data_IF_351476588914
#
_entry.id   IF_351476588914
#
_cell.length_a   1.000
_cell.length_b   1.000
_cell.length_c   1.000
_cell.angle_alpha   90.00
_cell.angle_beta   90.00
_cell.angle_gamma   90.00
#
_symmetry.space_group_name_H-M   'P 1'
#
loop_
_entity.id
_entity.type
_entity.pdbx_description
1 polymer ?
#
# COMPACT_ATOMS: atom_id res chain seq x y z
N UNK A 1 67.01 -42.95 26.57
CA UNK A 1 66.42 -42.01 26.86
C UNK A 1 65.84 -41.15 25.91
N UNK A 2 64.24 -41.31 25.89
CA UNK A 2 63.63 -40.87 24.95
C UNK A 2 62.45 -39.74 25.74
N UNK A 3 62.94 -38.55 25.29
CA UNK A 3 62.27 -37.57 25.53
C UNK A 3 60.50 -37.83 24.42
N UNK A 4 59.66 -37.83 25.89
CA UNK A 4 58.18 -37.65 25.04
C UNK A 4 58.25 -36.13 25.03
N UNK A 5 57.61 -35.28 23.16
CA UNK A 5 57.21 -33.94 23.56
C UNK A 5 55.87 -34.11 23.28
N UNK A 6 55.42 -33.68 24.26
CA UNK A 6 53.82 -33.18 24.58
C UNK A 6 53.44 -31.79 23.68
N UNK A 7 52.95 -32.00 22.81
CA UNK A 7 52.14 -31.07 21.39
C UNK A 7 50.36 -30.65 22.12
N UNK A 8 50.90 -30.02 23.11
CA UNK A 8 49.66 -29.30 23.40
C UNK A 8 48.24 -28.49 22.24
N UNK A 9 47.61 -29.22 21.48
CA UNK A 9 46.47 -28.67 20.46
C UNK A 9 45.49 -27.74 21.38
N UNK A 10 46.09 -26.58 21.15
CA UNK A 10 45.02 -25.43 21.27
C UNK A 10 44.14 -25.49 20.61
N UNK A 11 42.84 -26.52 20.93
CA UNK A 11 41.80 -25.91 20.09
C UNK A 11 40.99 -24.71 20.70
N UNK A 12 41.27 -23.21 19.67
CA UNK A 12 40.28 -22.32 19.73
C UNK A 12 38.90 -22.67 19.55
N UNK A 13 38.35 -23.24 20.20
CA UNK A 13 36.77 -23.08 19.98
C UNK A 13 36.08 -22.15 19.51
N UNK A 14 36.20 -21.22 18.46
CA UNK A 14 34.80 -20.07 18.13
C UNK A 14 33.70 -20.24 18.42
N UNK A 15 33.42 -19.86 19.84
CA UNK A 15 32.22 -19.81 20.23
C UNK A 15 30.82 -19.16 19.36
N UNK A 16 30.40 -19.51 18.31
CA UNK A 16 29.35 -18.93 17.56
C UNK A 16 28.15 -18.30 18.19
N UNK A 17 28.54 -17.11 19.41
CA UNK A 17 27.61 -16.37 19.79
C UNK A 17 26.73 -15.78 18.52
N UNK A 18 25.43 -16.91 18.69
CA UNK A 18 24.21 -16.46 17.95
C UNK A 18 23.95 -14.93 19.13
N UNK A 19 23.97 -13.78 18.29
CA UNK A 19 23.58 -12.56 18.91
C UNK A 19 22.07 -12.39 19.30
N UNK A 20 21.65 -12.30 20.95
CA UNK A 20 20.26 -12.54 20.87
C UNK A 20 20.02 -11.72 20.34
N UNK A 21 18.34 -11.84 20.00
CA UNK A 21 17.57 -11.04 19.04
C UNK A 21 16.33 -10.33 20.36
N UNK A 22 16.29 -9.12 20.00
CA UNK A 22 15.76 -8.04 21.10
C UNK A 22 14.81 -7.45 19.84
N UNK A 23 13.50 -7.36 20.68
CA UNK A 23 12.21 -6.99 20.09
C UNK A 23 11.80 -5.68 20.78
N UNK A 24 11.24 -4.98 19.40
CA UNK A 24 11.04 -3.19 19.98
C UNK A 24 9.60 -3.38 19.00
N UNK A 25 8.91 -2.78 19.84
CA UNK A 25 7.37 -2.04 19.55
C UNK A 25 7.31 -1.29 18.56
N UNK A 26 6.66 -1.74 17.54
CA UNK A 26 6.78 -1.14 15.85
C UNK A 26 5.76 0.41 16.66
N UNK A 27 5.03 0.57 17.22
CA UNK A 27 4.60 1.75 17.45
C UNK A 27 5.45 2.96 18.27
N UNK A 28 6.97 2.62 18.23
CA UNK A 28 7.82 3.57 18.89
C UNK A 28 8.08 4.44 17.27
N UNK A 29 7.72 3.86 15.92
CA UNK A 29 8.47 4.18 14.81
C UNK A 29 7.45 5.12 13.90
N UNK A 30 7.41 5.91 13.05
CA UNK A 30 6.53 6.20 12.30
C UNK A 30 5.82 5.46 11.70
N UNK A 31 4.68 5.56 11.08
CA UNK A 31 3.61 5.19 10.33
C UNK A 31 3.40 6.52 9.40
N UNK A 32 3.33 5.40 8.23
CA UNK A 32 2.93 6.57 6.70
C UNK A 32 1.67 5.32 6.30
N UNK A 33 1.01 6.22 5.31
CA UNK A 33 -0.12 5.91 4.86
C UNK A 33 -1.61 6.09 5.45
N UNK A 34 -1.75 6.63 6.37
CA UNK A 34 -2.83 6.52 7.12
C UNK A 34 -3.54 8.28 7.25
N UNK A 35 -4.83 8.12 6.32
CA UNK A 35 -5.16 9.48 6.17
C UNK A 35 -5.79 10.17 7.79
N UNK A 36 -6.07 9.88 9.02
CA UNK A 36 -6.38 9.94 9.83
C UNK A 36 -5.21 10.09 10.90
N UNK A 37 -4.19 10.38 11.22
CA UNK A 37 -3.20 10.45 12.20
C UNK A 37 -3.73 10.59 13.84
N UNK A 38 -3.20 9.92 14.66
CA UNK A 38 -3.62 10.06 15.66
C UNK A 38 -5.58 9.41 16.17
N UNK A 39 -6.15 9.62 15.11
CA UNK A 39 -7.86 8.96 15.07
C UNK A 39 -7.88 7.69 14.81
N UNK A 40 -8.43 6.62 15.74
CA UNK A 40 -8.55 5.29 15.88
C UNK A 40 -7.86 4.42 15.85
N UNK A 41 -7.66 3.27 16.01
CA UNK A 41 -6.57 1.98 15.94
C UNK A 41 -5.26 2.60 15.11
N UNK A 42 -4.19 2.12 15.58
CA UNK A 42 -3.02 2.49 14.67
C UNK A 42 -2.87 2.33 13.62
N UNK A 43 -3.13 0.70 13.43
CA UNK A 43 -2.93 0.02 12.10
C UNK A 43 -4.61 -0.40 11.06
N UNK A 44 -5.48 0.55 11.52
CA UNK A 44 -6.49 0.92 10.85
C UNK A 44 -6.58 2.02 9.61
N UNK A 45 -7.61 1.84 8.80
CA UNK A 45 -7.59 2.89 8.26
C UNK A 45 -8.21 4.28 8.11
N UNK A 46 -9.33 4.23 8.67
CA UNK A 46 -10.52 4.53 9.29
C UNK A 46 -10.37 5.20 10.59
N UNK A 47 -10.62 6.80 11.58
CA UNK A 47 -11.22 6.35 12.37
C UNK A 47 -12.21 6.02 13.21
N UNK A 48 -12.48 5.51 14.51
CA UNK A 48 -13.14 5.02 15.09
C UNK A 48 -14.66 5.56 14.70
N UNK A 49 -14.75 7.07 14.77
CA UNK A 49 -16.52 7.73 14.66
C UNK A 49 -16.81 6.86 13.15
N UNK A 50 -16.56 6.48 12.54
CA UNK A 50 -16.69 5.79 11.22
C UNK A 50 -17.75 4.35 11.50
N UNK A 51 -17.43 3.61 12.35
CA UNK A 51 -17.61 2.28 12.77
C UNK A 51 -18.96 2.01 12.62
N UNK A 52 -19.78 2.87 13.01
CA UNK A 52 -21.48 2.65 13.17
C UNK A 52 -22.30 3.78 11.83
N UNK A 53 -21.52 4.42 11.38
CA UNK A 53 -22.24 5.12 10.41
C UNK A 53 -21.90 4.51 8.76
N UNK A 54 -20.85 3.65 8.72
CA UNK A 54 -20.00 3.19 7.72
C UNK A 54 -21.12 1.65 7.60
N UNK A 55 -21.13 1.38 6.13
CA UNK A 55 -21.66 0.07 5.84
C UNK A 55 -20.47 -1.08 6.22
N UNK A 56 -21.28 -2.21 6.81
CA UNK A 56 -20.81 -3.15 7.57
C UNK A 56 -19.59 -3.75 6.16
N UNK A 57 -19.56 -4.07 5.09
CA UNK A 57 -18.44 -4.52 4.40
C UNK A 57 -17.07 -3.32 4.31
N UNK A 58 -17.52 -2.49 3.93
CA UNK A 58 -16.70 -1.17 3.82
C UNK A 58 -15.69 -0.71 5.16
N UNK A 59 -16.75 -0.80 6.97
CA UNK A 59 -16.16 -0.78 7.87
C UNK A 59 -14.99 -2.13 8.02
N UNK A 60 -15.47 -3.48 7.48
CA UNK A 60 -14.38 -4.63 7.46
C UNK A 60 -13.19 -4.15 6.93
N UNK A 61 -12.89 -4.04 5.73
CA UNK A 61 -11.84 -3.56 4.92
C UNK A 61 -11.40 -2.52 5.34
N UNK A 62 -11.58 -1.30 6.41
CA UNK A 62 -10.93 0.01 6.63
C UNK A 62 -10.26 -0.55 7.62
N UNK A 63 -10.65 -1.71 8.28
CA UNK A 63 -9.21 -2.49 9.06
C UNK A 63 -8.25 -3.03 8.72
N UNK A 64 -8.36 -3.51 7.43
CA UNK A 64 -7.15 -4.18 7.18
C UNK A 64 -5.96 -2.66 6.42
N UNK A 65 -4.54 -2.92 6.52
CA UNK A 65 -3.48 -1.90 6.79
C UNK A 65 -2.80 -1.91 5.32
N UNK A 66 -3.79 -1.85 4.19
CA UNK A 66 -3.28 -1.59 3.16
C UNK A 66 -2.47 -0.15 2.20
N UNK A 67 -1.55 -0.33 2.23
CA UNK A 67 -0.96 1.11 1.60
C UNK A 67 -0.06 2.03 3.32
N UNK A 68 -0.26 1.25 4.34
CA UNK A 68 0.60 1.47 5.41
C UNK A 68 1.90 0.58 5.54
N UNK A 69 2.98 1.48 6.20
CA UNK A 69 4.69 1.31 6.76
C UNK A 69 5.02 1.55 7.35
N UNK A 70 5.97 1.45 8.33
CA UNK A 70 6.38 1.70 9.56
C UNK A 70 7.74 2.23 8.99
N UNK A 71 8.50 2.79 9.17
CA UNK A 71 9.90 3.89 8.78
C UNK A 71 11.44 3.54 10.06
N UNK A 72 12.22 3.20 10.11
CA UNK A 72 13.08 3.22 11.35
C UNK A 72 14.55 2.89 9.97
N UNK A 73 15.53 2.87 11.09
CA UNK A 73 16.84 2.62 10.79
C UNK A 73 17.36 2.03 11.58
N UNK A 74 18.57 1.05 11.45
CA UNK A 74 19.29 0.17 12.25
C UNK A 74 20.33 -0.28 11.56
N UNK A 75 21.78 -0.54 12.19
CA UNK A 75 23.16 -1.16 11.90
C UNK A 75 23.14 -2.57 12.41
N UNK A 76 21.77 -3.03 12.78
CA UNK A 76 21.50 -4.90 12.74
C UNK A 76 22.22 -5.42 11.61
N UNK A 77 22.74 -6.56 11.99
CA UNK A 77 23.03 -7.64 11.14
C UNK A 77 22.00 -8.56 10.26
N UNK A 78 20.77 -8.56 11.37
CA UNK A 78 19.59 -9.41 11.37
C UNK A 78 18.37 -8.36 11.42
N UNK A 79 17.16 -8.95 10.70
CA UNK A 79 16.29 -7.88 10.97
C UNK A 79 15.08 -8.93 10.70
N UNK A 80 14.57 -8.89 12.17
CA UNK A 80 12.90 -10.24 12.44
C UNK A 80 11.74 -9.29 12.58
N UNK A 81 10.55 -9.73 12.72
CA UNK A 81 9.46 -9.12 13.04
C UNK A 81 8.36 -10.78 13.73
N UNK A 82 7.96 -9.80 14.87
CA UNK A 82 6.93 -10.61 15.23
C UNK A 82 5.27 -9.89 14.84
N UNK A 83 4.40 -10.40 14.42
CA UNK A 83 2.96 -9.69 14.28
C UNK A 83 1.80 -10.37 14.27
N UNK A 84 0.68 -9.80 15.06
CA UNK A 84 -0.39 -10.54 15.14
C UNK A 84 -1.46 -10.08 14.34
N UNK A 85 -1.98 -10.83 13.09
CA UNK A 85 -2.64 -10.40 12.10
C UNK A 85 -4.28 -9.85 13.11
N UNK A 86 -4.93 -9.32 12.84
CA UNK A 86 -6.23 -8.95 12.95
C UNK A 86 -7.34 -10.15 12.85
N UNK A 87 -7.26 -10.76 11.35
CA UNK A 87 -8.78 -11.45 11.17
C UNK A 87 -8.14 -13.07 10.77
N UNK A 88 -6.58 -12.86 10.62
CA UNK A 88 -6.12 -13.98 9.74
C UNK A 88 -6.98 -14.58 8.57
N UNK A 89 -7.23 -13.27 7.53
CA UNK A 89 -7.57 -13.33 6.35
C UNK A 89 -6.56 -14.80 5.45
N UNK A 90 -7.39 -15.31 4.36
CA UNK A 90 -7.00 -16.19 3.44
C UNK A 90 -7.85 -16.12 2.35
N UNK A 91 -7.03 -15.71 1.06
CA UNK A 91 -7.91 -15.39 -0.36
C UNK A 91 -7.43 -16.77 -1.44
N UNK A 92 -8.26 -17.29 -2.25
CA UNK A 92 -7.76 -18.27 -3.07
C UNK A 92 -6.71 -17.64 -4.15
N UNK A 93 -7.07 -16.94 -4.75
CA UNK A 93 -6.47 -16.11 -5.75
C UNK A 93 -5.48 -15.29 -5.59
N UNK A 94 -5.03 -14.77 -4.54
CA UNK A 94 -3.68 -14.36 -3.58
C UNK A 94 -2.86 -14.43 -2.29
N UNK A 95 -1.80 -14.59 -3.00
CA UNK A 95 -0.70 -15.27 -1.77
C UNK A 95 -0.91 -14.53 -0.45
N UNK A 96 -0.35 -15.29 0.34
CA UNK A 96 -0.77 -15.20 1.89
C UNK A 96 0.14 -14.65 2.45
N UNK A 97 1.55 -14.00 1.39
CA UNK A 97 2.17 -12.79 2.04
C UNK A 97 1.80 -11.86 1.53
N UNK A 98 0.77 -11.49 0.48
CA UNK A 98 0.16 -10.57 -0.06
C UNK A 98 -1.08 -9.90 1.05
N UNK A 99 -1.29 -11.23 1.33
CA UNK A 99 -3.37 -11.09 2.09
C UNK A 99 -2.59 -10.75 3.69
N UNK A 100 -1.31 -10.76 4.46
CA UNK A 100 -1.33 -10.54 5.72
C UNK A 100 0.56 -10.64 5.67
N UNK A 101 1.06 -10.90 5.37
CA UNK A 101 2.84 -10.50 5.26
C UNK A 101 3.29 -9.61 5.35
N UNK A 102 4.61 -9.05 5.83
CA UNK A 102 5.34 -7.72 5.23
C UNK A 102 6.07 -7.93 4.57
N UNK A 103 6.81 -6.85 4.15
CA UNK A 103 7.95 -6.26 2.85
C UNK A 103 8.42 -5.61 3.55
N UNK A 104 9.76 -5.92 3.41
CA UNK A 104 11.02 -5.13 4.26
C UNK A 104 11.81 -4.23 3.04
N UNK A 105 12.19 -3.12 2.71
CA UNK A 105 12.63 -2.10 1.61
C UNK A 105 14.06 -1.69 2.46
N UNK A 106 14.79 -1.16 1.75
CA UNK A 106 16.39 -0.35 2.47
C UNK A 106 16.18 0.58 1.53
N UNK A 107 16.55 1.61 1.99
CA UNK A 107 17.08 3.06 1.25
C UNK A 107 18.70 2.78 0.98
N UNK A 108 18.57 2.72 -1.15
CA UNK A 108 19.90 2.83 -1.06
C UNK A 108 20.47 3.77 -1.62
N UNK A 109 20.04 5.00 -0.97
CA UNK A 109 20.56 6.37 -1.68
C UNK A 109 19.71 6.63 -3.07
N UNK A 110 20.64 7.95 -3.83
CA UNK A 110 19.94 8.34 -5.14
C UNK A 110 18.60 8.37 -4.86
N UNK A 111 17.60 8.71 -4.32
CA UNK A 111 16.14 8.42 -4.10
C UNK A 111 15.83 6.94 -4.55
N UNK A 112 16.31 5.90 -3.74
CA UNK A 112 15.62 4.34 -4.82
C UNK A 112 15.49 3.60 -3.27
N UNK A 113 14.52 2.83 -3.12
CA UNK A 113 14.11 1.80 -2.20
C UNK A 113 14.30 0.39 -3.04
N UNK A 114 15.02 -0.66 -1.86
CA UNK A 114 15.51 -1.40 -3.02
C UNK A 114 14.42 -2.68 -1.68
N UNK A 115 13.91 -3.47 -2.55
CA UNK A 115 13.21 -4.79 -1.91
C UNK A 115 14.30 -5.76 -1.47
N UNK A 116 14.50 -6.21 0.16
CA UNK A 116 14.95 -6.68 0.95
C UNK A 116 14.31 -8.19 0.68
N UNK A 117 13.41 -8.69 1.18
CA UNK A 117 12.73 -9.64 1.37
C UNK A 117 11.20 -9.71 2.15
N UNK A 118 10.66 -10.71 2.27
CA UNK A 118 9.26 -10.86 2.95
C UNK A 118 9.50 -11.46 4.36
N UNK A 119 8.57 -11.00 5.03
CA UNK A 119 7.60 -11.78 6.45
C UNK A 119 7.18 -12.92 5.75
N UNK A 120 6.75 -14.48 5.74
CA UNK A 120 6.05 -15.38 5.07
C UNK A 120 5.16 -15.14 6.73
N UNK A 121 3.87 -15.23 7.12
CA UNK A 121 2.62 -15.51 7.02
C UNK A 121 2.63 -17.21 7.97
N UNK A 122 2.48 -17.57 9.05
CA UNK A 122 2.09 -18.93 8.83
C UNK A 122 0.64 -18.98 9.98
N UNK A 123 -0.40 -17.97 10.54
CA UNK A 123 -1.07 -17.95 10.61
C UNK A 123 -1.77 -16.40 11.41
N UNK A 124 -2.43 -16.77 12.27
CA UNK A 124 -2.81 -15.25 13.33
C UNK A 124 -1.39 -14.66 13.43
N UNK A 125 -0.99 -15.22 14.53
CA UNK A 125 0.32 -15.21 15.17
C UNK A 125 1.65 -15.67 14.53
N UNK A 126 2.69 -14.54 14.52
CA UNK A 126 3.72 -14.63 13.62
C UNK A 126 4.66 -13.81 14.37
N UNK A 127 5.89 -15.12 13.40
CA UNK A 127 7.59 -14.50 13.79
C UNK A 127 8.46 -14.92 12.28
N UNK A 128 9.12 -13.93 12.17
CA UNK A 128 9.86 -14.84 10.61
C UNK A 128 11.43 -13.50 11.03
N UNK A 129 12.22 -14.17 10.77
CA UNK A 129 13.40 -13.70 10.38
C UNK A 129 13.55 -12.81 8.93
N UNK A 130 13.36 -11.53 8.55
CA UNK A 130 13.23 -11.13 7.52
C UNK A 130 14.69 -11.56 6.60
N UNK A 131 16.16 -10.57 7.25
CA UNK A 131 17.22 -10.66 6.62
C UNK A 131 18.17 -11.32 8.12
N UNK A 132 19.22 -11.87 7.45
CA UNK A 132 20.41 -12.35 8.54
C UNK A 132 21.60 -11.69 7.29
N UNK A 133 23.00 -12.02 8.75
CA UNK A 133 23.97 -11.66 7.66
C UNK A 133 24.69 -10.93 6.96
N UNK A 134 24.18 -9.50 6.90
CA UNK A 134 23.97 -8.31 7.00
C UNK A 134 25.29 -7.53 7.40
N UNK A 135 25.97 -6.98 6.29
CA UNK A 135 27.33 -5.69 7.46
C UNK A 135 26.75 -4.82 8.13
N UNK A 136 27.37 -4.73 9.37
CA UNK A 136 26.68 -3.88 10.74
C UNK A 136 26.90 -2.49 10.31
N UNK A 137 26.10 -1.82 9.28
CA UNK A 137 25.92 -0.70 8.68
C UNK A 137 24.98 0.39 9.31
N UNK A 138 24.79 1.36 9.81
CA UNK A 138 23.59 1.97 9.38
C UNK A 138 22.53 1.87 8.47
N UNK A 139 21.15 1.67 8.36
CA UNK A 139 20.14 1.77 6.99
C UNK A 139 19.33 2.11 7.61
N UNK A 140 18.57 2.91 6.50
CA UNK A 140 17.26 2.81 6.62
C UNK A 140 16.46 2.23 6.04
N UNK A 141 15.23 1.93 6.73
CA UNK A 141 14.04 0.97 6.03
C UNK A 141 12.80 1.44 5.94
N UNK A 142 12.00 0.78 5.38
CA UNK A 142 10.22 0.98 5.63
C UNK A 142 9.61 -0.78 4.60
N UNK A 143 9.37 -0.71 6.17
CA UNK A 143 8.37 -2.10 6.87
C UNK A 143 6.69 -2.12 6.01
N UNK A 144 6.50 -2.53 4.67
CA UNK A 144 4.84 -2.62 4.20
C UNK A 144 4.27 -3.40 4.86
N UNK A 145 3.00 -2.85 5.33
CA UNK A 145 2.11 -4.03 5.83
C UNK A 145 1.07 -4.61 5.37
N UNK A 146 0.32 -5.41 5.84
CA UNK A 146 -0.59 -6.18 4.59
C UNK A 146 -1.83 -5.50 4.23
N UNK A 147 -2.09 -6.03 2.99
CA UNK A 147 -2.90 -5.52 1.97
C UNK A 147 -4.27 -5.74 2.37
N UNK A 148 -4.56 -7.10 2.53
CA UNK A 148 -6.29 -7.88 2.75
C UNK A 148 -6.26 -8.25 4.73
N UNK A 149 -5.71 -8.07 5.33
CA UNK A 149 -5.36 -8.14 7.03
C UNK A 149 -4.76 -6.69 7.69
N UNK A 150 -5.24 -6.58 8.85
CA UNK A 150 -5.19 -5.53 10.23
C UNK A 150 -4.23 -6.50 10.43
N UNK A 151 -3.70 -5.64 11.38
CA UNK A 151 -2.80 -6.16 12.11
C UNK A 151 -3.09 -5.27 14.14
N UNK A 152 -3.22 -6.31 15.37
CA UNK A 152 -2.92 -5.81 16.43
C UNK A 152 -1.79 -5.55 16.87
N UNK A 153 -0.69 -6.40 16.75
CA UNK A 153 0.75 -5.60 17.51
C UNK A 153 1.52 -6.38 16.31
N UNK A 154 2.80 -5.43 16.28
CA UNK A 154 3.82 -5.53 15.63
C UNK A 154 5.16 -5.51 16.38
N UNK A 155 6.10 -6.10 16.33
CA UNK A 155 7.52 -5.54 16.72
C UNK A 155 8.78 -6.27 15.99
N UNK A 156 9.55 -5.18 16.18
CA UNK A 156 10.62 -5.71 14.90
C UNK A 156 11.87 -5.54 15.64
N UNK A 157 12.51 -7.07 15.55
CA UNK A 157 13.91 -7.30 16.33
C UNK A 157 15.22 -7.58 15.31
N UNK A 158 15.70 -7.19 16.11
CA UNK A 158 17.47 -6.91 16.16
C UNK A 158 18.16 -7.40 16.80
N UNK A 159 19.90 -7.10 16.39
CA UNK A 159 20.66 -7.85 17.33
C UNK A 159 21.20 -7.23 18.47
N UNK A 160 21.05 -7.83 20.00
CA UNK A 160 21.06 -7.55 20.90
C UNK A 160 22.31 -6.23 20.91
N UNK A 161 23.28 -6.39 20.17
CA UNK A 161 24.53 -5.07 20.35
C UNK A 161 24.13 -4.19 19.30
N UNK A 162 22.78 -3.95 18.40
CA UNK A 162 22.71 -3.24 17.38
C UNK A 162 21.89 -2.22 17.93
N UNK A 163 21.61 -0.96 17.37
CA UNK A 163 20.58 0.25 17.20
C UNK A 163 19.51 0.07 16.83
N UNK A 164 18.73 0.66 17.15
CA UNK A 164 17.27 0.59 15.95
C UNK A 164 16.61 2.23 16.53
N UNK A 165 16.21 3.22 15.95
CA UNK A 165 16.45 4.63 15.95
C UNK A 165 14.82 4.51 15.03
N UNK A 166 15.05 6.55 15.34
CA UNK A 166 13.71 7.29 14.12
C UNK A 166 14.38 7.25 12.99
N UNK A 167 14.18 7.28 11.59
CA UNK A 167 14.56 7.63 10.36
C UNK A 167 15.45 8.91 10.33
N UNK A 168 16.38 8.60 9.61
CA UNK A 168 16.85 10.24 9.38
C UNK A 168 16.53 10.91 8.20
N UNK A 169 16.28 10.30 6.79
CA UNK A 169 15.51 10.77 5.50
C UNK A 169 14.45 11.05 5.67
N UNK A 170 13.86 11.91 4.89
CA UNK A 170 12.26 12.33 5.45
C UNK A 170 11.84 11.68 3.51
N UNK A 171 12.15 10.73 3.31
CA UNK A 171 11.58 10.08 1.93
C UNK A 171 10.60 8.73 2.75
N UNK A 172 10.12 8.23 2.36
CA UNK A 172 8.54 9.39 1.25
C UNK A 172 8.14 10.02 1.95
N UNK A 173 8.68 11.87 1.37
CA UNK A 173 7.92 12.69 1.90
C UNK A 173 6.55 12.61 2.62
N UNK A 174 6.04 13.12 3.76
CA UNK A 174 4.86 12.74 4.31
C UNK A 174 3.66 13.55 4.24
N UNK A 175 4.58 15.33 3.76
CA UNK A 175 3.55 16.45 3.67
C UNK A 175 3.47 16.33 2.44
N UNK A 176 1.83 17.21 2.09
CA UNK A 176 1.00 17.02 1.07
C UNK A 176 0.96 15.33 0.58
N UNK A 177 0.61 14.10 0.98
CA UNK A 177 0.25 13.34 0.47
C UNK A 177 -0.42 13.00 -0.84
N UNK A 178 -0.07 12.20 -1.82
CA UNK A 178 -1.24 11.78 -2.68
C UNK A 178 -1.94 10.33 -2.04
N UNK A 179 -3.48 11.28 -1.67
CA UNK A 179 -4.98 10.01 -1.44
C UNK A 179 -5.07 9.30 -2.63
N UNK A 180 -5.34 8.26 -2.59
CA UNK A 180 -5.91 7.41 -3.22
C UNK A 180 -6.96 6.90 -2.74
N UNK A 181 -8.37 6.68 -3.60
CA UNK A 181 -9.71 5.79 -3.26
C UNK A 181 -9.92 5.53 -4.47
N UNK A 182 -10.64 3.80 -4.21
CA UNK A 182 -10.50 3.22 -5.12
C UNK A 182 -11.27 1.42 -4.81
N UNK A 183 -11.03 0.55 -5.07
CA UNK A 183 -11.23 -0.48 -5.30
C UNK A 183 -10.71 -1.84 -4.80
N UNK A 184 -10.63 -3.10 -4.76
CA UNK A 184 -9.56 -3.74 -4.90
C UNK A 184 -8.13 -4.43 -5.38
N UNK A 185 -8.23 -3.77 -6.73
CA UNK A 185 -7.25 -3.37 -7.22
C UNK A 185 -6.21 -2.22 -6.41
N UNK A 186 -6.93 -1.36 -6.42
CA UNK A 186 -6.25 -0.07 -5.20
C UNK A 186 -5.84 -0.43 -4.10
N UNK A 187 -6.55 -1.53 -3.75
CA UNK A 187 -6.32 -1.73 -2.24
C UNK A 187 -4.98 -2.84 -2.53
N UNK A 188 -4.98 -3.44 -3.94
CA UNK A 188 -3.61 -4.18 -3.70
C UNK A 188 -4.00 -5.56 -4.10
N UNK A 189 -5.37 -6.06 -4.33
CA UNK A 189 -5.11 -7.56 -4.88
C UNK A 189 -5.52 -7.74 -5.95
N UNK A 190 -4.31 -8.60 -6.74
CA UNK A 190 -3.62 -9.81 -6.35
C UNK A 190 -1.88 -9.69 -6.19
N UNK A 191 -1.96 -8.78 -5.91
CA UNK A 191 0.05 -7.95 -5.51
C UNK A 191 0.46 -9.36 -4.60
N UNK A 192 1.54 -9.84 -5.01
CA UNK A 192 2.28 -11.31 -4.47
C UNK A 192 2.24 -11.01 -3.14
N UNK A 193 2.56 -9.55 -2.79
CA UNK A 193 3.55 -8.69 -1.75
C UNK A 193 2.96 -7.65 -1.37
N UNK A 194 2.88 -6.88 0.01
CA UNK A 194 2.69 -5.30 0.05
C UNK A 194 3.22 -4.54 -0.55
N UNK A 195 4.62 -4.52 -0.70
CA UNK A 195 5.60 -3.62 -1.40
C UNK A 195 5.15 -3.73 -3.21
N UNK A 196 4.40 -4.63 -3.85
CA UNK A 196 3.98 -4.62 -4.77
C UNK A 196 2.34 -4.16 -4.98
N UNK A 197 1.66 -3.50 -4.25
CA UNK A 197 0.67 -2.56 -4.23
C UNK A 197 0.79 -1.31 -5.39
N UNK A 198 0.64 -1.32 -6.59
CA UNK A 198 0.69 -0.27 -6.93
C UNK A 198 0.71 1.11 -6.65
N UNK A 199 -0.14 1.73 -5.77
CA UNK A 199 0.02 2.67 -4.74
C UNK A 199 1.72 2.70 -3.81
N UNK A 200 2.04 2.07 -3.47
CA UNK A 200 3.04 1.37 -2.58
C UNK A 200 4.23 1.48 -3.70
N UNK A 201 4.53 1.21 -5.12
CA UNK A 201 5.14 1.02 -6.26
C UNK A 201 5.43 2.53 -6.54
N UNK A 202 4.12 3.21 -6.89
CA UNK A 202 3.83 4.64 -7.29
C UNK A 202 4.62 5.93 -5.63
N UNK A 203 4.57 5.43 -4.67
CA UNK A 203 5.08 6.09 -3.40
C UNK A 203 6.47 5.79 -3.56
N UNK A 204 7.06 4.70 -3.22
CA UNK A 204 8.24 4.55 -3.93
C UNK A 204 9.37 5.21 -5.02
N UNK A 205 8.18 5.60 -6.13
CA UNK A 205 9.08 6.08 -7.32
C UNK A 205 8.70 7.50 -7.35
N UNK A 206 7.84 8.57 -6.48
CA UNK A 206 7.72 9.76 -6.61
C UNK A 206 8.52 10.28 -5.34
N UNK A 207 8.98 9.41 -4.25
CA UNK A 207 9.57 9.84 -3.06
C UNK A 207 8.70 10.47 -2.12
N UNK A 208 6.93 10.44 -2.41
CA UNK A 208 5.90 10.83 -1.73
C UNK A 208 5.06 9.68 -1.03
N UNK A 209 4.74 9.99 0.30
CA UNK A 209 3.59 9.22 0.89
C UNK A 209 2.49 8.91 0.10
N UNK A 210 1.92 7.84 -0.21
CA UNK A 210 0.67 7.33 -0.50
C UNK A 210 -0.44 7.41 0.28
N UNK A 211 -1.58 7.61 0.44
CA UNK A 211 -2.41 6.90 1.37
C UNK A 211 -3.34 6.33 0.37
N UNK A 212 -3.68 5.04 1.13
CA UNK A 212 -4.54 3.80 -0.06
C UNK A 212 -5.65 3.72 1.00
N UNK A 213 -6.79 4.26 -0.07
CA UNK A 213 -8.42 3.93 1.14
C UNK A 213 -9.13 3.01 -0.64
N UNK A 214 -8.54 2.02 -0.79
CA UNK A 214 -9.11 0.78 -1.47
C UNK A 214 -9.48 0.29 -0.88
N UNK A 215 -10.85 -0.34 -1.36
CA UNK A 215 -11.92 -1.35 -0.74
C UNK A 215 -12.72 -2.27 -1.38
N UNK A 216 -12.23 -3.23 -1.46
CA UNK A 216 -12.17 -4.05 -1.99
C UNK A 216 -14.09 -4.89 -2.94
N UNK A 217 -14.74 -4.38 -3.40
CA UNK A 217 -16.05 -4.47 -4.08
C UNK A 217 -16.88 -3.54 -3.47
N UNK A 218 -15.91 -2.34 -2.94
CA UNK A 218 -16.78 -1.67 -1.90
C UNK A 218 -16.77 0.03 -2.18
N UNK A 219 -16.18 0.44 -3.46
CA UNK A 219 -15.54 1.75 -3.28
C UNK A 219 -17.27 2.57 -4.15
N UNK A 220 -18.49 2.40 -3.55
CA UNK A 220 -19.25 2.95 -4.05
C UNK A 220 -19.69 4.25 -3.67
N UNK A 221 -18.95 5.01 -3.62
CA UNK A 221 -18.97 6.53 -3.71
C UNK A 221 -19.68 7.16 -1.94
N UNK A 222 -19.64 6.46 -0.72
CA UNK A 222 -19.62 6.42 0.03
C UNK A 222 -19.26 7.54 0.56
N UNK A 223 -20.82 8.94 0.98
CA UNK A 223 -20.03 10.13 1.42
C UNK A 223 -19.33 10.41 2.72
N UNK A 224 -19.42 9.82 3.76
CA UNK A 224 -18.42 9.88 5.18
C UNK A 224 -17.08 9.25 4.36
N UNK A 225 -16.77 8.69 3.23
CA UNK A 225 -15.16 8.28 3.22
C UNK A 225 -14.75 9.44 2.49
N UNK A 226 -15.56 10.31 1.83
CA UNK A 226 -15.67 11.69 0.62
C UNK A 226 -14.97 12.77 2.03
N UNK A 227 -15.74 12.42 2.64
CA UNK A 227 -15.24 13.31 4.46
C UNK A 227 -14.20 13.05 4.84
N UNK A 228 -13.47 11.66 4.97
CA UNK A 228 -12.23 11.09 5.53
C UNK A 228 -11.09 11.68 4.67
N UNK A 229 -11.59 11.20 3.19
CA UNK A 229 -10.36 12.06 2.28
C UNK A 229 -10.46 13.96 2.34
N UNK A 230 -11.87 14.53 2.64
CA UNK A 230 -11.41 15.79 2.32
C UNK A 230 -10.91 16.84 4.06
N UNK A 231 -10.37 15.41 4.37
CA UNK A 231 -10.05 15.78 6.01
C UNK A 231 -8.12 16.10 5.57
N UNK A 232 -7.86 15.15 4.53
CA UNK A 232 -6.23 15.32 4.00
C UNK A 232 -5.60 16.56 3.13
N UNK A 233 -4.98 16.87 3.88
CA UNK A 233 -4.27 17.82 3.15
C UNK A 233 -3.19 17.63 2.25
N UNK A 234 -3.74 17.19 1.12
CA UNK A 234 -3.27 16.40 -0.09
C UNK A 234 -2.49 17.27 -1.14
N UNK A 235 -1.11 16.59 -2.31
CA UNK A 235 -0.60 17.30 -3.23
C UNK A 235 -1.71 16.81 -4.11
N UNK A 236 -2.80 16.18 -4.43
CA UNK A 236 -3.55 15.37 -5.16
C UNK A 236 -4.20 14.29 -4.91
N UNK A 237 -5.67 14.44 -5.30
CA UNK A 237 -6.70 13.48 -5.03
C UNK A 237 -6.72 12.04 -6.13
N UNK A 238 -6.76 10.89 -6.14
CA UNK A 238 -6.69 10.12 -7.24
C UNK A 238 -8.27 9.21 -6.65
N UNK A 239 -9.31 9.31 -7.84
CA UNK A 239 -10.72 8.94 -7.69
C UNK A 239 -10.36 7.62 -9.21
N UNK A 240 -10.22 6.05 -8.48
CA UNK A 240 -10.11 4.61 -9.06
C UNK A 240 -11.28 4.34 -8.63
N UNK A 241 -12.38 4.55 -8.71
CA UNK A 241 -13.49 3.91 -7.99
C UNK A 241 -14.66 3.39 -9.16
N UNK A 242 -14.67 3.43 -10.27
CA UNK A 242 -15.32 3.26 -11.37
C UNK A 242 -15.45 1.74 -11.45
N UNK A 243 -14.52 0.70 -11.32
CA UNK A 243 -14.74 -1.06 -11.42
C UNK A 243 -16.10 -1.08 -10.59
N UNK A 244 -15.76 -0.25 -9.29
CA UNK A 244 -16.93 -1.06 -8.16
C UNK A 244 -18.83 -0.34 -8.25
N UNK A 245 -18.64 0.87 -8.53
CA UNK A 245 -19.75 1.65 -8.75
C UNK A 245 -20.70 1.64 -9.58
N UNK A 246 -22.00 1.34 -9.58
CA UNK A 246 -22.82 1.02 -10.58
C UNK A 246 -22.82 2.46 -11.44
N UNK A 247 -23.57 2.95 -12.65
CA UNK A 247 -23.94 3.67 -13.45
C UNK A 247 -25.00 4.83 -12.60
N UNK A 248 -26.02 3.53 -12.00
CA UNK A 248 -26.92 4.57 -10.97
C UNK A 248 -26.33 5.40 -9.89
N UNK A 249 -25.15 4.75 -8.98
CA UNK A 249 -24.64 5.33 -8.03
C UNK A 249 -23.42 6.47 -8.73
N UNK A 250 -22.90 6.23 -9.36
CA UNK A 250 -22.17 7.18 -10.20
C UNK A 250 -22.90 8.80 -10.58
N UNK A 251 -24.25 8.11 -11.22
CA UNK A 251 -24.96 9.70 -11.26
C UNK A 251 -25.65 10.22 -10.09
N UNK A 252 -25.65 9.13 -9.44
CA UNK A 252 -26.74 9.75 -7.85
C UNK A 252 -25.65 10.80 -6.83
N UNK A 253 -24.27 10.04 -7.02
CA UNK A 253 -23.02 10.10 -5.76
C UNK A 253 -21.72 11.04 -6.18
N UNK A 254 -21.41 10.89 -7.56
CA UNK A 254 -20.12 11.10 -7.73
C UNK A 254 -19.50 12.48 -7.81
N UNK A 255 -20.96 13.58 -7.77
CA UNK A 255 -20.69 14.84 -8.02
C UNK A 255 -20.52 15.81 -6.11
N UNK A 256 -20.95 15.28 -5.88
CA UNK A 256 -21.70 14.96 -4.37
C UNK A 256 -20.11 14.64 -3.38
N UNK A 257 -20.03 13.52 -3.91
CA UNK A 257 -18.53 13.12 -3.52
C UNK A 257 -17.23 14.46 -3.37
N UNK A 258 -17.47 14.54 -5.25
CA UNK A 258 -16.66 15.72 -5.73
C UNK A 258 -16.34 16.81 -4.83
N UNK A 259 -17.54 17.33 -4.39
CA UNK A 259 -17.61 18.75 -4.36
C UNK A 259 -17.12 18.66 -2.42
N UNK A 260 -17.74 17.65 -2.17
CA UNK A 260 -17.21 17.25 -0.27
C UNK A 260 -15.68 17.94 -0.48
N UNK A 261 -14.98 17.17 -1.55
CA UNK A 261 -13.36 16.88 -1.51
C UNK A 261 -13.13 18.55 -1.88
N UNK A 262 -13.72 19.27 -3.26
CA UNK A 262 -13.00 20.44 -3.45
C UNK A 262 -13.65 21.72 -2.74
N UNK A 263 -14.58 21.40 -2.04
CA UNK A 263 -14.87 22.53 -0.99
C UNK A 263 -13.60 22.55 -0.19
N UNK A 264 -13.03 21.87 0.56
CA UNK A 264 -11.85 22.15 1.42
C UNK A 264 -10.76 22.07 0.74
N UNK A 265 -10.49 21.72 -0.63
CA UNK A 265 -9.38 21.68 -1.42
C UNK A 265 -9.61 22.44 -2.62
N UNK A 266 -9.80 23.60 -2.81
CA UNK A 266 -10.11 24.78 -4.13
C UNK A 266 -9.04 24.52 -4.87
N UNK A 267 -8.26 24.34 -5.01
CA UNK A 267 -6.93 24.23 -5.95
C UNK A 267 -6.01 22.96 -6.33
N UNK A 268 -6.33 21.80 -5.29
CA UNK A 268 -5.57 20.35 -5.26
C UNK A 268 -6.18 19.98 -6.68
N UNK A 269 -5.35 19.56 -7.56
CA UNK A 269 -5.32 18.14 -8.64
C UNK A 269 -6.40 17.14 -8.10
N UNK A 270 -7.71 16.77 -8.53
CA UNK A 270 -8.32 15.70 -8.28
C UNK A 270 -8.09 15.04 -9.99
N UNK A 271 -7.96 13.52 -9.99
CA UNK A 271 -7.61 12.69 -10.83
C UNK A 271 -8.98 12.05 -11.09
N UNK A 272 -9.80 11.54 -11.95
CA UNK A 272 -10.93 10.76 -12.09
C UNK A 272 -9.64 9.39 -13.30
N UNK A 273 -9.97 8.01 -13.06
CA UNK A 273 -9.42 7.01 -13.81
C UNK A 273 -10.51 6.31 -14.66
N UNK A 274 -11.36 5.83 -15.90
CA UNK A 274 -11.73 4.98 -15.63
C UNK A 274 -11.45 3.66 -15.38
N UNK A 275 -12.46 2.38 -15.91
CA UNK A 275 -12.28 1.08 -15.50
C UNK A 275 -11.47 0.66 -16.73
N UNK A 276 -10.74 0.17 -16.08
CA UNK A 276 -9.81 -0.98 -16.68
C UNK A 276 -10.41 -1.72 -18.30
N UNK A 277 -9.72 -1.77 -18.99
CA UNK A 277 -9.95 -2.76 -20.31
C UNK A 277 -9.05 -3.89 -19.62
N UNK A 278 -10.25 -4.37 -19.48
CA UNK A 278 -9.44 -6.26 -18.78
C UNK A 278 -9.86 -6.88 -19.93
N UNK A 279 -8.76 -8.08 -20.03
CA UNK A 279 -9.05 -9.21 -20.89
C UNK A 279 -10.10 -9.88 -21.09
N UNK A 280 -10.91 -10.01 -19.68
CA UNK A 280 -12.37 -10.61 -20.23
C UNK A 280 -13.01 -9.37 -21.28
N UNK A 281 -13.20 -8.15 -21.53
CA UNK A 281 -13.76 -7.61 -22.17
C UNK A 281 -13.37 -8.02 -23.88
N UNK A 282 -12.74 -8.53 -24.20
CA UNK A 282 -12.34 -9.02 -25.87
C UNK A 282 -13.06 -10.44 -25.85
N UNK A 283 -13.60 -11.18 -25.03
CA UNK A 283 -14.40 -12.48 -24.77
C UNK A 283 -15.72 -12.14 -24.35
N UNK A 284 -16.26 -11.45 -23.44
CA UNK A 284 -17.24 -11.24 -22.62
C UNK A 284 -18.14 -10.22 -23.27
N UNK A 285 -19.28 -10.23 -24.04
CA UNK A 285 -19.37 -8.84 -24.59
C UNK A 285 -20.49 -7.90 -23.79
N UNK A 286 -20.91 -8.64 -22.39
CA UNK A 286 -21.56 -7.96 -21.27
C UNK A 286 -20.55 -7.44 -20.38
N UNK A 287 -19.90 -7.84 -20.18
CA UNK A 287 -18.51 -6.86 -19.36
C UNK A 287 -17.75 -6.22 -20.12
N UNK A 288 -17.97 -6.00 -21.45
CA UNK A 288 -17.06 -5.09 -22.66
C UNK A 288 -18.66 -3.89 -22.35
N UNK A 289 -19.68 -4.48 -22.55
CA UNK A 289 -20.70 -3.13 -22.69
C UNK A 289 -20.79 -2.80 -21.30
N UNK A 290 -20.73 -3.40 -19.76
CA UNK A 290 -20.71 -2.56 -18.92
C UNK A 290 -19.62 -1.94 -18.38
N UNK A 291 -18.22 -2.00 -19.10
CA UNK A 291 -17.35 -1.44 -18.95
C UNK A 291 -17.21 0.08 -19.40
N UNK A 292 -17.50 -0.32 -20.50
CA UNK A 292 -17.61 1.07 -21.82
C UNK A 292 -19.29 1.54 -20.93
N UNK A 293 -19.96 1.28 -20.74
CA UNK A 293 -21.39 2.37 -20.22
C UNK A 293 -20.88 3.06 -18.71
N UNK A 294 -19.89 2.44 -18.17
CA UNK A 294 -19.38 3.13 -16.86
C UNK A 294 -18.44 3.83 -17.16
N UNK A 295 -17.86 4.11 -18.13
CA UNK A 295 -16.31 4.87 -18.91
C UNK A 295 -17.26 5.95 -18.99
N UNK A 296 -18.22 5.74 -20.22
CA UNK A 296 -19.18 7.02 -20.89
C UNK A 296 -19.97 7.98 -19.45
N UNK A 297 -20.63 7.16 -18.51
CA UNK A 297 -21.10 8.15 -17.66
C UNK A 297 -19.75 8.68 -16.65
N UNK A 298 -19.03 8.30 -16.45
CA UNK A 298 -17.90 8.90 -15.67
C UNK A 298 -17.57 10.01 -17.02
N UNK A 299 -17.03 10.07 -18.21
CA UNK A 299 -17.06 10.96 -19.38
C UNK A 299 -18.52 11.98 -19.17
N UNK A 300 -18.93 11.46 -18.94
CA UNK A 300 -20.26 12.76 -18.77
C UNK A 300 -20.21 13.24 -17.53
N UNK A 301 -19.86 12.88 -16.62
CA UNK A 301 -20.23 13.54 -15.76
C UNK A 301 -18.83 14.81 -15.30
N UNK A 302 -17.91 13.84 -15.84
CA UNK A 302 -16.76 14.72 -16.03
C UNK A 302 -16.95 16.09 -16.85
N UNK A 303 -17.53 15.89 -18.25
CA UNK A 303 -17.57 17.22 -18.96
C UNK A 303 -18.50 18.01 -18.09
N UNK A 304 -19.62 17.64 -17.46
CA UNK A 304 -20.85 18.53 -16.54
C UNK A 304 -19.80 19.24 -15.82
N UNK A 305 -18.98 18.92 -15.01
CA UNK A 305 -18.04 19.31 -13.76
C UNK A 305 -17.14 20.44 -14.76
N UNK A 306 -16.47 19.97 -16.13
CA UNK A 306 -15.62 20.95 -16.96
C UNK A 306 -16.66 22.43 -17.68
N UNK A 307 -18.06 21.87 -17.84
CA UNK A 307 -18.64 23.05 -18.09
C UNK A 307 -19.21 23.72 -17.00
N UNK A 308 -19.33 23.18 -15.54
CA UNK A 308 -19.51 24.44 -14.81
C UNK A 308 -17.95 24.91 -14.32
N UNK A 309 -16.97 25.36 -15.28
CA UNK A 309 -15.63 25.66 -14.61
C UNK A 309 -15.28 25.20 -13.75
N UNK A 310 -15.46 23.94 -13.46
CA UNK A 310 -14.32 22.88 -12.15
C UNK A 310 -13.04 23.04 -13.06
N UNK A 311 -11.91 23.86 -12.08
CA UNK A 311 -10.66 23.62 -12.19
C UNK A 311 -9.75 22.62 -11.79
N UNK A 312 -8.48 21.86 -12.30
CA UNK A 312 -7.58 21.31 -11.97
C UNK A 312 -8.27 19.71 -11.25
N UNK A 313 -9.30 19.39 -12.55
CA UNK A 313 -9.85 18.03 -12.42
C UNK A 313 -8.85 17.53 -14.05
N UNK A 314 -8.66 16.37 -13.96
CA UNK A 314 -7.62 15.53 -14.88
C UNK A 314 -8.52 13.69 -15.22
N UNK A 315 -9.06 13.63 -16.05
CA UNK A 315 -9.49 12.27 -16.61
C UNK A 315 -8.60 11.63 -17.17
N UNK A 316 -8.12 9.93 -16.95
CA UNK A 316 -6.79 9.31 -17.60
C UNK A 316 -8.20 8.39 -18.16
N UNK A 317 -7.76 8.07 -19.35
CA UNK A 317 -8.37 6.90 -20.08
C UNK A 317 -7.48 5.87 -19.75
N UNK A 318 -8.07 4.84 -19.74
CA UNK A 318 -7.78 3.40 -19.13
C UNK A 318 -7.33 2.84 -20.90
N UNK A 319 -7.18 3.51 -21.66
CA UNK A 319 -6.41 2.78 -23.01
C UNK A 319 -5.06 2.45 -22.86
N UNK A 320 -4.83 1.35 -23.16
CA UNK A 320 -3.21 0.99 -23.17
C UNK A 320 -2.73 0.70 -21.54
N UNK A 321 -3.54 0.77 -20.52
CA UNK A 321 -3.13 1.06 -18.99
C UNK A 321 -2.47 -0.29 -19.24
N UNK A 322 -3.37 -1.62 -19.26
CA UNK A 322 -2.38 -2.80 -18.71
C UNK A 322 -1.76 -3.70 -19.84
N UNK A 323 -1.38 -2.91 -21.03
CA UNK A 323 -0.75 -3.48 -21.87
C UNK A 323 -1.40 -4.29 -23.00
N UNK A 324 -1.15 -4.98 -24.03
CA UNK A 324 -1.81 -5.94 -24.81
C UNK A 324 -1.67 -7.69 -25.04
N UNK A 325 -0.89 -7.63 -24.05
CA UNK A 325 -0.39 -9.15 -24.13
C UNK A 325 -1.36 -10.20 -23.22
N UNK A 326 -2.25 -9.37 -22.47
CA UNK A 326 -3.42 -10.12 -21.69
C UNK A 326 -2.55 -10.69 -19.99
N UNK A 327 -1.35 -10.16 -19.73
CA UNK A 327 -1.03 -11.28 -18.83
C UNK A 327 -1.40 -10.45 -17.22
N UNK A 328 -1.58 -9.32 -17.34
CA UNK A 328 -1.56 -8.11 -16.38
C UNK A 328 -3.13 -8.34 -15.42
N UNK A 329 -3.18 -9.64 -15.80
CA UNK A 329 -4.40 -9.91 -14.64
C UNK A 329 -4.52 -11.24 -14.03
N UNK A 330 -4.70 -11.71 -13.00
CA UNK A 330 -5.12 -13.42 -12.54
C UNK A 330 -6.27 -14.11 -12.87
N UNK A 331 -7.32 -13.38 -13.02
CA UNK A 331 -8.78 -13.46 -12.59
C UNK A 331 -9.42 -13.22 -14.05
N UNK A 332 -8.53 -12.24 -14.95
CA UNK A 332 -9.15 -11.32 -15.82
C UNK A 332 -9.80 -10.10 -15.02
N UNK A 333 -9.49 -9.78 -14.11
CA UNK A 333 -9.77 -8.06 -13.62
C UNK A 333 -8.62 -7.94 -12.11
N UNK A 334 -8.62 -8.65 -11.67
CA UNK A 334 -7.65 -8.52 -10.16
C UNK A 334 -5.63 -8.48 -11.02
N UNK A 335 -4.99 -7.07 -10.50
CA UNK A 335 -3.64 -7.19 -11.28
C UNK A 335 -2.90 -8.59 -10.39
N UNK A 336 -1.93 -8.82 -11.38
CA UNK A 336 -0.88 -9.64 -11.20
C UNK A 336 0.03 -8.36 -10.33
N UNK A 337 1.33 -8.99 -10.46
CA UNK A 337 2.44 -7.79 -9.92
C UNK A 337 2.96 -6.97 -11.33
N UNK A 338 2.64 -7.80 -12.56
CA UNK A 338 3.37 -7.16 -13.71
C UNK A 338 2.02 -6.06 -14.11
N UNK A 339 1.01 -6.27 -13.77
CA UNK A 339 -0.67 -5.92 -13.98
C UNK A 339 -0.42 -4.78 -13.01
N UNK A 340 -0.17 -4.83 -11.56
CA UNK A 340 0.25 -3.84 -10.95
C UNK A 340 1.75 -2.57 -11.18
N UNK A 341 2.32 -3.04 -11.83
CA UNK A 341 3.83 -2.42 -12.20
C UNK A 341 3.22 -2.01 -13.39
N UNK A 342 2.35 -1.93 -14.32
CA UNK A 342 2.07 -1.41 -15.62
C UNK A 342 1.21 -0.11 -15.38
N UNK A 343 0.21 -0.34 -14.23
CA UNK A 343 -0.82 0.45 -14.12
C UNK A 343 0.10 2.02 -13.11
N UNK A 344 0.92 1.11 -12.44
CA UNK A 344 2.20 2.14 -11.87
C UNK A 344 2.68 3.02 -12.88
N UNK A 345 3.35 2.58 -13.85
CA UNK A 345 4.07 3.30 -15.20
C UNK A 345 3.39 4.16 -15.47
N UNK A 346 2.31 3.64 -15.96
CA UNK A 346 1.20 4.65 -16.35
C UNK A 346 0.46 5.64 -15.64
N UNK A 347 -0.05 5.79 -14.34
CA UNK A 347 -0.29 6.68 -13.88
C UNK A 347 0.62 7.68 -13.10
N UNK A 348 1.12 7.14 -12.60
CA UNK A 348 2.74 7.88 -11.62
C UNK A 348 3.24 8.89 -12.64
N UNK A 349 3.57 8.99 -13.92
CA UNK A 349 3.81 10.20 -14.78
C UNK A 349 2.89 11.24 -14.86
N UNK A 350 1.61 11.53 -14.97
CA UNK A 350 0.20 12.00 -14.22
C UNK A 350 0.36 12.64 -13.25
N UNK A 351 0.40 11.56 -12.36
CA UNK A 351 0.28 12.54 -10.94
C UNK A 351 1.36 13.54 -10.57
N UNK A 352 2.59 12.71 -11.14
CA UNK A 352 3.93 13.64 -10.86
C UNK A 352 4.16 14.94 -11.65
N UNK A 353 3.53 14.91 -12.33
CA UNK A 353 2.75 16.53 -13.65
C UNK A 353 1.77 17.09 -12.50
N UNK A 354 0.74 16.16 -11.96
CA UNK A 354 -0.15 16.92 -11.32
C UNK A 354 0.63 17.50 -10.02
N UNK A 355 0.92 16.70 -9.15
CA UNK A 355 2.32 17.45 -8.26
C UNK A 355 3.05 18.98 -8.78
N UNK A 356 2.58 19.80 -7.67
CA UNK A 356 3.20 21.23 -8.09
C UNK A 356 3.99 21.23 -7.16
#
# INVERSE_FOLDING_TARGET
MIRYILIGLLLCGQAISFAQIIYYDASNFPLLGKATENKGVRYERFPDSLEHISRPPLWYLSRNSAGMAIRFRSNSTHIAVRWENLFNNHMNHMTDTGVKGLDLYCWEGNRKWRFINSARPNGKINQATIIANMQPEEREYMLYLPLYDGLVSLSIGIDSLATIDQPLIDYPIRQKPVVFYGTSILQGGCASRPGMAHTNIISRRLNRECINLGFSGNALLDLEVAKVIAEVDASVFVLDFVPNASVEQMKERMETFYHIIRSKHPDTPIIFIEDPIFTHTFYDERIAKEVQRKNDTLKEIFNRLKKKNEKNIILISSKNMLGEDGEATIDGIHFTDLGMMRYADFVCPIIKKAIK
#
